data_IF_434080566175
#
_entry.id   IF_434080566175
#
_cell.length_a   1.000
_cell.length_b   1.000
_cell.length_c   1.000
_cell.angle_alpha   90.00
_cell.angle_beta   90.00
_cell.angle_gamma   90.00
#
_symmetry.space_group_name_H-M   'P 1'
#
loop_
_entity.id
_entity.type
_entity.pdbx_description
1 polymer ?
#
# COMPACT_ATOMS: atom_id res chain seq x y z
N UNK A 1 -2.30 34.81 -6.55
CA UNK A 1 -2.95 33.58 -5.38
C UNK A 1 -2.35 34.61 -4.04
N UNK A 2 -3.16 34.35 -3.18
CA UNK A 2 -3.11 34.90 -2.01
C UNK A 2 -1.84 33.83 -1.56
N UNK A 3 -1.28 34.61 -0.45
CA UNK A 3 -0.39 33.61 0.79
C UNK A 3 -1.33 32.22 0.89
N UNK A 4 -2.73 32.21 1.10
CA UNK A 4 -3.61 31.41 1.45
C UNK A 4 -4.07 30.27 0.59
N UNK A 5 -3.76 30.83 -0.44
CA UNK A 5 -4.36 30.11 -2.14
C UNK A 5 -2.92 28.84 -1.92
N UNK A 6 -1.61 29.35 -1.94
CA UNK A 6 -0.37 28.34 -1.85
C UNK A 6 -0.43 27.82 -0.97
N UNK A 7 -0.62 28.23 0.63
CA UNK A 7 -0.88 27.43 1.42
C UNK A 7 -1.73 25.90 1.56
N UNK A 8 -2.83 26.52 0.78
CA UNK A 8 -4.06 25.46 0.37
C UNK A 8 -3.71 24.39 -0.72
N UNK A 9 -3.13 24.55 -1.59
CA UNK A 9 -2.46 24.05 -2.61
C UNK A 9 -1.09 22.76 -2.04
N UNK A 10 -0.41 23.58 -1.33
CA UNK A 10 0.04 23.08 -1.24
C UNK A 10 -0.41 21.09 0.40
N UNK A 11 -1.15 21.96 1.04
CA UNK A 11 -1.82 21.41 2.28
C UNK A 11 -2.51 20.08 1.59
N UNK A 12 -3.51 20.45 0.16
CA UNK A 12 -3.79 19.28 -0.67
C UNK A 12 -2.65 18.17 -1.35
N UNK A 13 -1.68 19.34 -1.43
CA UNK A 13 -0.62 17.60 -2.05
C UNK A 13 -0.04 16.87 -1.26
N UNK A 14 -0.42 17.30 -0.10
CA UNK A 14 0.54 16.64 1.38
C UNK A 14 -0.43 15.72 1.62
N UNK A 15 -1.81 15.90 1.74
CA UNK A 15 -2.87 15.45 1.84
C UNK A 15 -3.17 14.03 0.83
N UNK A 16 -2.93 14.17 -0.39
CA UNK A 16 -2.85 13.47 -1.58
C UNK A 16 -1.66 12.27 -1.24
N UNK A 17 -0.51 12.75 -0.74
CA UNK A 17 0.99 11.78 -0.56
C UNK A 17 0.41 10.91 0.60
N UNK A 18 -0.61 11.58 1.33
CA UNK A 18 -0.46 10.40 2.84
C UNK A 18 -1.63 9.38 2.68
N UNK A 19 -2.51 10.06 2.38
CA UNK A 19 -3.67 9.27 1.99
C UNK A 19 -3.23 8.16 0.79
N UNK A 20 -2.05 8.49 -0.24
CA UNK A 20 -1.69 7.66 -1.11
C UNK A 20 -0.61 6.87 -0.34
N UNK A 21 0.30 6.91 0.20
CA UNK A 21 1.02 6.57 1.27
C UNK A 21 0.54 5.80 2.50
N UNK A 22 -0.43 5.62 2.70
CA UNK A 22 -1.08 5.00 4.02
C UNK A 22 -1.65 3.55 3.11
N UNK A 23 -2.42 4.05 1.78
CA UNK A 23 -3.15 2.85 0.71
C UNK A 23 -2.00 2.08 0.45
N UNK A 24 -0.40 2.58 -0.10
CA UNK A 24 0.11 1.76 -0.48
C UNK A 24 0.90 1.14 0.46
N UNK A 25 1.57 1.05 1.69
CA UNK A 25 1.23 0.51 3.02
C UNK A 25 0.85 -0.68 3.25
N UNK A 26 -0.45 -0.19 3.33
CA UNK A 26 -1.79 -1.62 3.42
C UNK A 26 -2.07 -2.66 2.30
N UNK A 27 -1.24 -1.94 1.17
CA UNK A 27 -1.65 -2.52 0.15
C UNK A 27 -0.15 -3.90 -0.22
N UNK A 28 0.73 -3.32 0.40
CA UNK A 28 1.95 -4.29 0.38
C UNK A 28 1.92 -5.03 1.81
N UNK A 29 1.25 -4.54 2.77
CA UNK A 29 1.27 -5.62 4.10
C UNK A 29 -0.24 -6.78 3.72
N UNK A 30 -0.66 -6.89 2.47
CA UNK A 30 -1.47 -7.81 1.91
C UNK A 30 -1.27 -8.69 0.88
N UNK A 31 -0.50 -7.60 0.38
CA UNK A 31 -0.34 -8.17 -1.10
C UNK A 31 1.37 -8.12 -1.34
N UNK A 32 1.26 -9.16 -2.31
CA UNK A 32 2.95 -9.09 -2.50
C UNK A 32 3.31 -8.04 -4.06
N UNK A 33 4.46 -7.81 -4.04
CA UNK A 33 4.80 -6.90 -5.26
C UNK A 33 4.26 -7.53 -6.92
N UNK A 34 3.98 -8.53 -6.72
CA UNK A 34 3.14 -9.35 -8.14
C UNK A 34 2.09 -9.01 -7.78
N UNK A 35 1.14 -8.67 -7.17
CA UNK A 35 -0.20 -8.45 -6.93
C UNK A 35 -0.96 -9.91 -6.31
N UNK A 36 -0.27 -10.89 -6.02
CA UNK A 36 -0.80 -11.81 -5.06
C UNK A 36 -0.95 -11.84 -3.48
N UNK A 37 -1.86 -11.69 -3.25
CA UNK A 37 -2.29 -12.03 -1.89
C UNK A 37 -1.19 -13.38 -0.81
N UNK A 38 -0.81 -12.01 -0.46
CA UNK A 38 0.45 -13.03 0.97
C UNK A 38 -0.38 -14.12 1.23
N UNK A 39 -1.66 -14.17 2.11
CA UNK A 39 -2.36 -14.93 2.73
C UNK A 39 -2.68 -16.55 1.75
N UNK A 40 -2.66 -16.27 0.34
CA UNK A 40 -3.54 -17.09 -0.23
C UNK A 40 -1.89 -18.59 -0.50
N UNK A 41 -0.70 -17.59 -0.87
CA UNK A 41 0.72 -18.36 -0.95
C UNK A 41 0.66 -18.74 0.31
N UNK A 42 0.38 -18.63 1.35
CA UNK A 42 1.35 -19.33 2.64
C UNK A 42 0.88 -20.82 2.68
N UNK A 43 -0.38 -20.76 2.66
CA UNK A 43 -0.99 -21.91 2.67
C UNK A 43 -0.89 -23.27 1.13
N UNK A 44 -0.66 -22.91 0.20
CA UNK A 44 0.45 -23.69 -1.15
C UNK A 44 1.85 -23.99 -0.49
N UNK A 45 2.27 -23.12 0.01
CA UNK A 45 3.68 -23.55 0.26
C UNK A 45 3.69 -24.41 1.23
N UNK A 46 3.05 -24.15 2.27
CA UNK A 46 2.88 -24.90 4.08
C UNK A 46 2.50 -26.43 3.25
N UNK A 47 1.67 -26.62 2.20
CA UNK A 47 0.96 -28.03 2.03
C UNK A 47 2.40 -28.89 1.23
N UNK A 48 3.11 -27.53 0.33
CA UNK A 48 4.03 -28.83 0.03
C UNK A 48 5.46 -28.93 0.69
N UNK A 49 5.75 -28.44 1.25
CA UNK A 49 6.71 -28.91 2.48
C UNK A 49 6.28 -30.01 3.07
N UNK A 50 4.69 -30.37 3.68
CA UNK A 50 4.67 -31.74 4.20
C UNK A 50 4.69 -33.17 3.33
N UNK A 51 4.50 -32.67 2.33
CA UNK A 51 4.79 -33.72 0.94
C UNK A 51 5.94 -34.38 0.42
N UNK A 52 7.03 -33.54 1.19
CA UNK A 52 8.19 -33.88 0.99
C UNK A 52 9.39 -34.76 2.02
#
# INVERSE_FOLDING_TARGET
MSFGDILYVIAVILFVYLTFGIIRNYYKTKFDDDGYRIDMQEDDTKNNSQEK
#
